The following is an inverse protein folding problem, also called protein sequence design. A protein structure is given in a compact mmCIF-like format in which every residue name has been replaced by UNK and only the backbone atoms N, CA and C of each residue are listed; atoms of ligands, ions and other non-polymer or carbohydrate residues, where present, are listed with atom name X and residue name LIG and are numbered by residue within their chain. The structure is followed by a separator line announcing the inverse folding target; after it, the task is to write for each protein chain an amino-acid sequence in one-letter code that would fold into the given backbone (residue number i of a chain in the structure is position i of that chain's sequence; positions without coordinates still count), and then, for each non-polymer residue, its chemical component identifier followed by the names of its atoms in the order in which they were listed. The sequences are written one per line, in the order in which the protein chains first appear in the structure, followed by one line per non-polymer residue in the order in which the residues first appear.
data_IF_688533455991
#
_entry.id   IF_688533455991
#
_cell.length_a   1.000
_cell.length_b   1.000
_cell.length_c   1.000
_cell.angle_alpha   90.00
_cell.angle_beta   90.00
_cell.angle_gamma   90.00
#
_symmetry.space_group_name_H-M   'P 1'
#
loop_
_entity.id
_entity.type
_entity.pdbx_description
1 polymer ?
#
# COMPACT_ATOMS: atom_id res chain seq x y z
N UNK A 1 -9.60 36.54 -21.59
CA UNK A 1 -8.74 35.67 -21.17
C UNK A 1 -9.33 35.59 -19.50
N UNK A 2 -9.11 34.57 -19.21
CA UNK A 2 -8.77 33.67 -17.76
C UNK A 2 -9.65 32.26 -17.85
N UNK A 3 -8.41 31.54 -18.43
CA UNK A 3 -8.77 30.21 -17.48
C UNK A 3 -8.44 29.80 -16.20
N UNK A 4 -9.44 29.48 -16.09
CA UNK A 4 -9.66 29.11 -14.18
C UNK A 4 -8.78 27.36 -14.96
N UNK A 5 -7.84 27.39 -14.03
CA UNK A 5 -7.30 26.17 -14.49
C UNK A 5 -7.09 25.24 -13.06
N UNK A 6 -6.99 23.91 -13.51
CA UNK A 6 -8.50 22.81 -13.20
C UNK A 6 -7.04 22.47 -11.54
N UNK A 7 -8.35 22.34 -10.74
CA UNK A 7 -8.19 21.38 -9.53
C UNK A 7 -7.86 19.83 -10.28
N UNK A 8 -7.07 19.37 -10.37
CA UNK A 8 -6.59 18.14 -10.58
C UNK A 8 -6.71 17.44 -9.34
N UNK A 9 -8.24 16.64 -9.27
CA UNK A 9 -8.60 16.06 -8.14
C UNK A 9 -7.41 14.81 -8.02
N UNK A 10 -7.08 14.83 -6.71
CA UNK A 10 -5.78 13.69 -6.70
C UNK A 10 -6.43 12.28 -6.57
N UNK A 11 -6.48 11.29 -7.72
CA UNK A 11 -6.69 10.32 -8.02
C UNK A 11 -5.47 9.51 -7.12
N UNK A 12 -6.03 8.59 -6.49
CA UNK A 12 -5.50 7.70 -5.62
C UNK A 12 -4.50 6.90 -5.91
N UNK A 13 -3.07 7.51 -5.84
CA UNK A 13 -1.98 6.67 -6.10
C UNK A 13 -2.04 5.19 -5.88
N UNK A 14 -1.22 4.58 -6.61
CA UNK A 14 -1.10 3.55 -6.40
C UNK A 14 0.24 3.53 -5.13
N UNK A 15 0.47 2.27 -4.17
CA UNK A 15 1.54 2.44 -3.66
C UNK A 15 3.22 2.82 -4.06
N UNK A 16 2.89 2.77 -5.47
CA UNK A 16 4.00 2.90 -6.61
C UNK A 16 4.20 4.40 -6.79
N UNK A 17 3.05 5.17 -7.10
CA UNK A 17 2.72 6.04 -7.38
C UNK A 17 3.23 7.16 -5.93
N UNK A 18 3.00 6.83 -4.56
CA UNK A 18 3.61 7.39 -3.61
C UNK A 18 4.83 7.45 -3.61
N UNK A 19 5.65 5.99 -3.21
CA UNK A 19 7.08 5.60 -3.26
C UNK A 19 7.41 6.39 -3.81
N UNK A 20 7.41 6.53 -5.33
CA UNK A 20 8.13 7.54 -6.46
C UNK A 20 8.06 9.03 -6.07
N UNK A 21 7.33 9.53 -5.16
CA UNK A 21 7.85 10.98 -4.94
C UNK A 21 9.31 10.95 -3.80
N UNK A 22 9.12 10.01 -2.98
CA UNK A 22 10.19 9.62 -2.10
C UNK A 22 11.15 9.39 -2.31
N UNK A 23 11.27 8.19 -2.94
CA UNK A 23 12.67 7.57 -3.14
C UNK A 23 13.04 7.76 -4.41
N UNK A 24 12.78 8.36 -5.58
CA UNK A 24 13.79 9.06 -6.55
C UNK A 24 13.04 8.04 -7.70
N UNK A 25 13.53 8.12 -9.05
CA UNK A 25 13.13 7.60 -10.25
C UNK A 25 14.04 6.08 -10.50
N UNK A 26 14.58 6.20 -9.63
CA UNK A 26 16.37 4.55 -9.65
C UNK A 26 15.18 3.24 -9.24
N UNK A 27 15.69 2.57 -9.36
CA UNK A 27 14.91 1.23 -8.92
C UNK A 27 16.27 0.76 -7.68
N UNK A 28 15.75 -0.02 -6.44
CA UNK A 28 16.11 -0.23 -5.71
C UNK A 28 17.41 -1.91 -6.09
N UNK A 29 18.71 -1.96 -5.60
CA UNK A 29 19.60 -3.05 -6.10
C UNK A 29 18.75 -4.41 -5.54
N UNK A 30 19.07 -5.34 -5.99
CA UNK A 30 18.58 -7.01 -5.02
C UNK A 30 19.40 -6.29 -3.37
N UNK A 31 20.64 -6.08 -3.35
CA UNK A 31 21.39 -6.36 -1.76
C UNK A 31 20.11 -5.46 -0.63
N UNK A 32 19.62 -3.82 -1.28
CA UNK A 32 18.56 -3.67 -0.79
C UNK A 32 17.11 -3.83 -0.44
N UNK A 33 16.83 -4.41 -1.37
CA UNK A 33 15.42 -5.27 -1.12
C UNK A 33 15.89 -6.72 0.02
N UNK A 34 16.56 -7.05 0.07
CA UNK A 34 17.08 -8.26 0.91
C UNK A 34 17.23 -7.69 2.56
N UNK A 35 17.60 -6.50 2.90
CA UNK A 35 17.81 -5.59 3.81
C UNK A 35 16.68 -5.19 3.97
N UNK A 36 15.69 -5.14 3.27
CA UNK A 36 14.29 -4.03 3.57
C UNK A 36 13.42 -5.38 3.85
N UNK A 37 13.69 -6.75 3.17
CA UNK A 37 12.73 -8.03 3.36
C UNK A 37 13.28 -8.51 4.88
N UNK A 38 14.42 -8.36 5.08
CA UNK A 38 14.62 -8.80 6.63
C UNK A 38 14.08 -8.01 7.86
N UNK A 39 13.92 -6.92 7.82
CA UNK A 39 13.81 -5.72 8.53
C UNK A 39 12.16 -5.70 8.85
N UNK A 40 11.41 -6.02 7.74
CA UNK A 40 9.59 -5.90 8.07
C UNK A 40 8.81 -7.14 8.59
N UNK A 41 7.73 -6.52 9.02
CA UNK A 41 7.32 -8.26 9.28
C UNK A 41 6.18 -8.66 7.72
N UNK A 42 5.87 -9.87 8.03
CA UNK A 42 5.29 -10.62 6.99
C UNK A 42 3.96 -9.70 6.63
N UNK A 43 3.22 -8.85 7.56
CA UNK A 43 2.12 -8.31 6.81
C UNK A 43 2.18 -7.10 6.24
N UNK A 44 3.48 -6.36 6.34
CA UNK A 44 4.23 -5.86 5.49
C UNK A 44 4.56 -6.28 3.88
N UNK A 45 5.55 -7.78 4.15
CA UNK A 45 5.89 -8.15 2.98
C UNK A 45 4.45 -8.77 1.92
N UNK A 46 3.14 -9.30 2.55
CA UNK A 46 2.25 -9.22 2.15
C UNK A 46 1.67 -8.33 1.29
N UNK A 47 1.54 -6.72 1.70
CA UNK A 47 1.11 -5.80 1.24
C UNK A 47 2.25 -5.04 0.19
N UNK A 48 3.32 -5.59 0.44
CA UNK A 48 4.38 -5.22 -0.52
C UNK A 48 4.37 -6.18 -2.25
N UNK A 49 4.05 -7.30 -1.46
CA UNK A 49 3.98 -8.15 -2.93
C UNK A 49 3.16 -8.24 -3.55
N UNK A 50 1.77 -7.87 -2.99
CA UNK A 50 0.30 -7.56 -3.32
C UNK A 50 0.44 -5.92 -4.42
N UNK A 51 1.45 -5.46 -4.01
CA UNK A 51 1.55 -3.76 -4.64
C UNK A 51 -0.16 -2.82 -4.18
N UNK A 52 -0.35 -3.42 -2.92
CA UNK A 52 -1.99 -2.64 -2.56
C UNK A 52 -2.10 -2.89 -0.80
N UNK A 53 -2.45 -1.43 -0.52
CA UNK A 53 -2.80 -1.84 1.03
C UNK A 53 -4.28 -2.31 0.95
N UNK A 54 -4.77 -3.06 1.89
CA UNK A 54 -6.25 -3.36 1.94
C UNK A 54 -6.97 -2.46 3.10
N UNK A 55 -7.97 -1.67 2.77
CA UNK A 55 -8.82 -0.63 4.14
C UNK A 55 -10.20 -1.22 3.82
N UNK A 56 -10.89 -1.02 4.87
CA UNK A 56 -12.24 -1.80 5.11
C UNK A 56 -12.87 -0.61 4.43
N UNK A 57 -13.90 -1.57 3.34
CA UNK A 57 -15.03 -1.08 2.71
C UNK A 57 -16.02 -0.14 3.51
N UNK A 58 -17.23 1.08 3.23
CA UNK A 58 -17.78 1.55 3.96
C UNK A 58 -18.98 0.36 4.56
N UNK A 59 -19.34 -0.30 4.10
CA UNK A 59 -19.93 -1.36 4.35
C UNK A 59 -19.70 -2.21 5.65
N UNK A 60 -18.20 -2.27 5.41
CA UNK A 60 -17.65 -3.09 6.60
C UNK A 60 -17.51 -2.11 7.98
N UNK A 61 -17.21 -1.05 7.30
CA UNK A 61 -16.86 -0.47 8.59
C UNK A 61 -17.16 1.21 9.46
N UNK A 62 -18.34 1.37 8.11
CA UNK A 62 -19.20 2.44 8.35
C UNK A 62 -18.28 3.35 7.90
N UNK A 63 -19.20 5.01 8.10
CA UNK A 63 -18.66 6.37 7.75
C UNK A 63 -18.68 7.05 8.90
N UNK A 64 -17.33 7.00 9.59
CA UNK A 64 -17.02 8.14 10.75
C UNK A 64 -15.79 8.60 10.75
N UNK A 65 -16.07 9.78 11.02
CA UNK A 65 -14.99 10.77 10.79
C UNK A 65 -14.27 11.59 12.21
N UNK A 66 -13.34 11.56 11.95
CA UNK A 66 -11.92 11.83 13.01
C UNK A 66 -11.65 13.32 13.09
N UNK A 67 -12.32 14.14 12.57
CA UNK A 67 -12.06 15.42 12.94
C UNK A 67 -12.42 16.47 11.51
N UNK A 68 -12.14 17.57 11.43
CA UNK A 68 -12.05 18.44 10.39
C UNK A 68 -11.07 19.41 10.04
N UNK A 69 -10.43 19.61 9.16
CA UNK A 69 -9.49 20.31 8.70
C UNK A 69 -9.38 21.88 8.80
N UNK A 70 -8.68 22.57 8.20
CA UNK A 70 -8.93 24.40 7.95
C UNK A 70 -9.67 24.48 7.17
N UNK A 71 -9.65 23.68 6.00
CA UNK A 71 -10.32 24.50 5.08
C UNK A 71 -12.02 23.79 5.53
N UNK A 72 -12.64 22.92 6.25
CA UNK A 72 -13.79 22.47 7.02
C UNK A 72 -14.16 21.36 6.44
N UNK A 73 -13.27 20.54 5.72
CA UNK A 73 -13.42 19.14 5.33
C UNK A 73 -13.42 18.41 6.05
N UNK A 74 -14.05 17.39 5.77
CA UNK A 74 -14.23 16.18 7.02
C UNK A 74 -13.34 15.09 6.67
N UNK A 75 -12.66 14.85 7.66
CA UNK A 75 -11.58 13.95 7.92
C UNK A 75 -11.94 12.49 8.25
N UNK A 76 -12.03 11.28 7.47
CA UNK A 76 -12.08 9.88 7.61
C UNK A 76 -10.36 9.16 7.42
N UNK A 77 -10.29 9.23 8.97
CA UNK A 77 -8.69 7.64 8.56
C UNK A 77 -9.79 6.34 8.62
N UNK A 78 -8.80 5.36 8.23
CA UNK A 78 -8.79 4.32 7.97
C UNK A 78 -7.41 3.36 7.83
N UNK A 79 -7.49 2.73 8.81
CA UNK A 79 -5.87 1.75 8.80
C UNK A 79 -6.53 0.64 8.27
N UNK A 80 -5.04 0.19 7.16
CA UNK A 80 -4.82 -1.44 5.86
C UNK A 80 -5.13 -2.50 7.32
N UNK A 81 -6.00 -3.26 6.97
CA UNK A 81 -6.93 -4.70 7.71
C UNK A 81 -4.87 -5.55 7.83
N UNK A 82 -4.16 -5.54 6.91
CA UNK A 82 -3.28 -6.47 6.75
C UNK A 82 -2.20 -5.88 7.49
N UNK A 83 -1.42 -4.61 6.66
CA UNK A 83 -0.09 -4.18 7.75
C UNK A 83 -0.05 -3.13 9.00
N UNK A 84 -1.33 -3.29 8.98
CA UNK A 84 -1.83 -1.79 10.35
C UNK A 84 -0.77 -0.51 9.97
N UNK A 85 -0.02 -0.58 9.64
CA UNK A 85 1.12 0.72 9.37
C UNK A 85 0.82 1.92 8.26
N UNK A 86 -0.42 1.36 7.21
CA UNK A 86 -0.63 2.00 6.11
C UNK A 86 -2.02 2.91 6.87
N UNK A 87 -2.30 4.42 6.32
CA UNK A 87 -3.74 4.91 7.22
C UNK A 87 -3.90 5.39 5.84
N UNK A 88 -5.43 5.08 5.34
CA UNK A 88 -5.52 6.09 4.12
C UNK A 88 -6.45 7.40 5.18
N UNK A 89 -6.13 8.47 4.65
CA UNK A 89 -6.76 9.88 4.69
C UNK A 89 -7.50 10.15 3.56
N UNK A 90 -9.03 10.13 4.44
CA UNK A 90 -9.86 10.88 2.96
C UNK A 90 -10.64 11.91 3.57
N UNK A 91 -10.48 13.03 2.52
CA UNK A 91 -11.03 14.41 3.03
C UNK A 91 -12.76 14.61 2.34
N UNK A 92 -13.40 14.84 2.93
CA UNK A 92 -14.95 14.51 2.40
C UNK A 92 -15.50 16.15 2.36
N UNK A 93 -16.08 16.31 1.71
CA UNK A 93 -17.13 17.52 1.50
C UNK A 93 -18.39 17.02 1.45
N UNK A 94 -19.57 17.93 2.38
CA UNK A 94 -21.32 17.42 2.72
C UNK A 94 -21.52 19.08 1.23
N UNK A 95 -21.83 18.14 0.36
CA UNK A 95 -22.59 19.85 -0.78
C UNK A 95 -24.05 19.31 -0.64
N UNK A 96 -24.30 20.37 -0.71
CA UNK A 96 -26.37 20.66 0.17
C UNK A 96 -26.85 21.72 -1.56
N UNK A 97 -27.00 20.55 -2.67
CA UNK A 97 -28.34 21.46 -3.59
C UNK A 97 -29.34 21.99 -3.30
N UNK A 98 -29.86 23.46 -3.77
CA UNK A 98 -30.94 23.96 -3.80
C UNK A 98 -31.94 22.90 -3.53
N UNK A 99 -32.81 22.92 -2.48
CA UNK A 99 -34.27 22.39 -2.01
C UNK A 99 -33.64 20.46 -2.32
N UNK A 100 -32.06 20.08 -1.97
CA UNK A 100 -32.47 18.80 -1.77
C UNK A 100 -31.37 18.19 -0.56
N UNK A 101 -31.46 16.86 -0.15
CA UNK A 101 -30.84 16.29 0.81
C UNK A 101 -29.07 16.49 0.69
N UNK A 102 -28.61 16.61 1.81
CA UNK A 102 -26.65 16.67 1.58
C UNK A 102 -26.42 15.84 0.87
N UNK A 103 -25.53 15.93 0.03
CA UNK A 103 -24.83 14.36 -0.38
C UNK A 103 -23.17 15.20 -0.16
N UNK A 104 -22.56 13.78 0.47
CA UNK A 104 -21.11 13.64 0.75
C UNK A 104 -20.15 13.05 -0.10
N UNK A 105 -19.03 13.63 -0.54
CA UNK A 105 -18.62 13.52 -1.70
C UNK A 105 -16.98 13.31 -1.16
N UNK A 106 -15.97 12.07 -1.41
CA UNK A 106 -14.93 12.56 -0.80
C UNK A 106 -13.80 13.15 -2.23
N UNK A 107 -13.11 14.53 -1.84
CA UNK A 107 -12.91 15.27 -2.55
C UNK A 107 -11.51 14.94 -3.03
N UNK A 108 -10.69 14.12 -1.75
CA UNK A 108 -9.24 14.11 -2.06
C UNK A 108 -8.92 12.84 -1.01
N UNK A 109 -7.62 11.84 -1.30
CA UNK A 109 -7.06 10.99 -0.45
C UNK A 109 -5.61 10.73 -0.43
N UNK A 110 -4.96 10.21 0.93
CA UNK A 110 -3.78 10.03 0.41
C UNK A 110 -3.53 8.98 1.41
N UNK A 111 -1.76 8.63 1.79
CA UNK A 111 -1.69 7.51 2.39
C UNK A 111 -1.12 8.22 3.40
N UNK A 112 -1.01 7.87 4.41
CA UNK A 112 -0.01 8.38 5.82
C UNK A 112 1.08 7.05 6.17
N UNK A 113 1.89 7.10 6.36
CA UNK A 113 2.74 5.16 6.94
C UNK A 113 2.82 5.93 8.39
N UNK A 114 2.46 4.67 9.66
CA UNK A 114 2.98 4.67 10.78
C UNK A 114 4.27 4.07 10.94
N UNK A 115 5.00 4.55 12.15
CA UNK A 115 5.77 3.30 12.66
C UNK A 115 5.12 2.38 13.34
N UNK A 116 5.81 1.14 13.34
CA UNK A 116 5.21 0.44 14.17
C UNK A 116 5.37 0.14 15.74
N UNK A 117 4.89 -0.83 16.50
CA UNK A 117 5.66 -0.81 17.51
C UNK A 117 7.02 -0.82 18.21
N UNK A 118 7.89 -1.81 16.79
CA UNK A 118 8.78 -2.45 17.09
C UNK A 118 10.21 -1.31 16.36
N UNK A 119 9.35 -0.38 15.94
CA UNK A 119 10.10 0.84 15.31
C UNK A 119 10.04 0.58 13.56
N UNK A 120 9.50 -0.93 13.25
CA UNK A 120 8.61 -0.93 11.53
C UNK A 120 8.42 0.17 10.93
N UNK A 121 9.12 0.22 9.89
CA UNK A 121 8.86 0.93 8.32
C UNK A 121 8.66 0.77 7.33
N UNK A 122 7.23 1.32 7.17
CA UNK A 122 6.74 0.49 5.50
C UNK A 122 7.61 0.79 4.47
N UNK A 123 7.75 2.10 4.64
CA UNK A 123 8.27 2.92 3.53
C UNK A 123 10.32 2.29 3.84
N UNK A 124 10.64 1.81 2.32
CA UNK A 124 12.19 1.81 2.43
C UNK A 124 12.93 2.97 2.96
N UNK A 125 14.06 2.73 3.33
CA UNK A 125 14.90 3.89 3.95
C UNK A 125 15.30 5.05 2.68
N UNK A 126 14.99 6.32 2.90
CA UNK A 126 15.25 7.08 1.77
C UNK A 126 16.71 6.91 0.90
N UNK A 127 16.96 7.33 -0.37
CA UNK A 127 18.25 7.03 -0.85
C UNK A 127 18.41 5.37 -2.05
N UNK A 128 17.47 4.50 -1.09
CA UNK A 128 17.87 2.89 -1.79
C UNK A 128 16.55 3.11 -2.85
N UNK A 129 16.50 3.89 -3.89
CA UNK A 129 15.52 3.94 -4.79
C UNK A 129 14.20 3.01 -4.18
N UNK A 130 13.45 3.01 -5.52
CA UNK A 130 11.58 2.09 -5.22
C UNK A 130 12.03 0.71 -5.66
N UNK A 131 11.36 -0.01 -4.50
CA UNK A 131 10.96 -1.57 -4.88
C UNK A 131 10.12 -2.15 -5.58
N UNK A 132 9.79 -3.00 -6.56
CA UNK A 132 8.69 -3.44 -6.85
C UNK A 132 8.31 -4.85 -6.39
N UNK A 133 6.85 -4.78 -6.82
CA UNK A 133 6.11 -6.05 -6.08
C UNK A 133 6.97 -7.18 -6.39
N UNK A 134 7.53 -7.30 -7.44
CA UNK A 134 8.39 -8.50 -7.73
C UNK A 134 9.81 -8.98 -6.94
N UNK A 135 10.19 -7.49 -6.81
CA UNK A 135 11.61 -7.72 -6.59
C UNK A 135 11.61 -8.36 -5.11
N UNK A 136 10.55 -7.80 -4.26
CA UNK A 136 9.95 -8.11 -3.01
C UNK A 136 9.65 -9.39 -3.09
N UNK A 137 8.85 -10.40 -4.02
CA UNK A 137 8.46 -12.03 -4.07
C UNK A 137 9.22 -12.48 -4.27
N UNK A 138 10.61 -11.93 -5.40
CA UNK A 138 11.90 -12.72 -5.55
C UNK A 138 12.94 -12.27 -4.49
N UNK A 139 13.20 -12.18 -3.51
CA UNK A 139 13.82 -12.03 -2.52
C UNK A 139 13.45 -13.38 -1.15
N UNK A 140 11.73 -12.99 -1.02
CA UNK A 140 11.13 -13.66 0.06
C UNK A 140 11.31 -14.85 -0.83
N UNK A 141 10.97 -15.41 -1.97
CA UNK A 141 10.68 -16.77 -2.43
C UNK A 141 12.30 -17.20 -2.32
N UNK A 142 13.02 -16.18 -3.01
CA UNK A 142 14.87 -17.03 -2.88
C UNK A 142 15.29 -17.47 -1.31
N UNK A 143 14.71 -16.70 -0.13
CA UNK A 143 15.11 -16.56 0.84
C UNK A 143 14.18 -17.92 1.35
N UNK A 144 12.95 -18.10 1.48
CA UNK A 144 12.46 -19.52 1.53
C UNK A 144 13.07 -20.83 0.69
N UNK A 145 13.40 -20.44 -0.75
CA UNK A 145 14.45 -21.63 -0.90
C UNK A 145 15.62 -21.89 -0.65
N UNK A 146 16.44 -21.38 0.30
CA UNK A 146 17.46 -21.29 0.59
C UNK A 146 17.98 -22.74 1.07
N UNK A 147 19.25 -22.86 0.59
CA UNK A 147 19.55 -24.38 1.22
C UNK A 147 18.81 -25.74 0.10
N UNK A 148 17.95 -25.06 -0.83
CA UNK A 148 17.54 -26.63 -1.62
C UNK A 148 18.28 -26.54 -2.74
N UNK A 149 18.43 -27.73 -3.30
CA UNK A 149 18.91 -27.94 -4.98
C UNK A 149 17.93 -27.45 -5.72
N UNK A 150 17.93 -26.82 -7.08
CA UNK A 150 16.89 -26.84 -7.88
C UNK A 150 16.52 -28.30 -8.59
N UNK A 151 17.35 -29.74 -8.30
CA UNK A 151 17.07 -30.92 -8.52
C UNK A 151 15.90 -31.35 -7.77
N UNK A 152 16.39 -31.25 -6.07
CA UNK A 152 15.59 -31.37 -5.05
C UNK A 152 13.99 -30.87 -5.72
N UNK A 153 13.88 -29.23 -5.22
CA UNK A 153 12.50 -28.72 -6.22
C UNK A 153 11.69 -29.41 -6.75
N UNK A 154 12.74 -29.66 -8.39
CA UNK A 154 12.21 -29.81 -9.44
C UNK A 154 11.34 -31.27 -8.98
N UNK A 155 11.84 -32.51 -8.52
CA UNK A 155 11.29 -33.31 -8.03
C UNK A 155 10.34 -33.35 -6.83
N UNK A 156 10.28 -32.25 -5.85
CA UNK A 156 8.93 -32.15 -5.17
C UNK A 156 7.92 -31.71 -6.17
N UNK A 157 8.17 -30.58 -6.86
CA UNK A 157 7.00 -30.41 -8.11
C UNK A 157 6.52 -31.47 -8.89
N UNK A 158 7.10 -32.36 -9.65
CA UNK A 158 6.73 -33.56 -9.91
C UNK A 158 5.39 -34.73 -9.07
N UNK A 159 6.27 -34.80 -7.96
CA UNK A 159 5.24 -35.53 -6.75
C UNK A 159 4.51 -34.73 -6.66
N UNK A 160 4.15 -33.62 -6.44
CA UNK A 160 2.74 -32.84 -5.86
C UNK A 160 1.79 -32.88 -7.14
N UNK A 161 2.47 -32.13 -8.05
CA UNK A 161 1.39 -32.44 -9.30
C UNK A 161 0.49 -33.92 -9.66
N UNK A 162 1.19 -35.32 -9.29
CA UNK A 162 0.95 -35.91 -9.49
C UNK A 162 -0.31 -36.53 -8.64
N UNK A 163 -0.06 -35.86 -7.41
CA UNK A 163 -1.08 -36.26 -6.26
C UNK A 163 -2.63 -35.31 -6.45
N UNK A 164 -2.37 -34.14 -7.10
CA UNK A 164 -3.55 -33.14 -7.05
C UNK A 164 -4.09 -33.55 -8.57
N UNK A 165 -3.83 -34.46 -9.42
CA UNK A 165 -4.12 -35.05 -10.68
C UNK A 165 -4.83 -36.39 -10.23
N UNK A 166 -5.14 -36.98 -9.40
CA UNK A 166 -5.46 -38.26 -8.31
C UNK A 166 -7.06 -38.05 -7.60
#
# INVERSE_FOLDING_TARGET
MDVAEGAAAGTPRSIQGEQQQESGWIRASEEDVDLYVDRVSDEVLACRERGRHLFPTIRQAGIHFTGVDDDGLLIRRLTCTCCQLAVKVEKWEGVRGRGRRTRFQRVASHLEYRTGPDGQAYLAPSGRGHMTPRQIGDSVASKALAGQSLTALRKAAIRASKEEGR
#
